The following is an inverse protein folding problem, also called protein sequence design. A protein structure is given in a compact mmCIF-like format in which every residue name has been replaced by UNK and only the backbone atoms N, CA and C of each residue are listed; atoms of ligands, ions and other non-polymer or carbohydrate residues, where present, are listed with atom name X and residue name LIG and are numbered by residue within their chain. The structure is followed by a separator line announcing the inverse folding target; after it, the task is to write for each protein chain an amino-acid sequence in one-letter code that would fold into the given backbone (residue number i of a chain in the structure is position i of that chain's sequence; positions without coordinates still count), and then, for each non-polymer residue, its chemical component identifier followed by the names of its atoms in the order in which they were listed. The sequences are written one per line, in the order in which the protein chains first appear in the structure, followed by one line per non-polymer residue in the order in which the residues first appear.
data_IF_111757843814
#
_entry.id   IF_111757843814
#
_cell.length_a   1.000
_cell.length_b   1.000
_cell.length_c   1.000
_cell.angle_alpha   90.00
_cell.angle_beta   90.00
_cell.angle_gamma   90.00
#
_symmetry.space_group_name_H-M   'P 1'
#
loop_
_entity.id
_entity.type
_entity.pdbx_description
1 polymer ?
#
# COMPACT_ATOMS: atom_id res chain seq x y z
N UNK A 1 -17.30 8.47 5.82
CA UNK A 1 -16.08 7.66 5.57
C UNK A 1 -16.00 7.87 4.13
N UNK A 2 -14.96 8.02 4.12
CA UNK A 2 -14.59 8.42 2.44
C UNK A 2 -13.96 6.98 1.80
N UNK A 3 -14.19 6.49 1.17
CA UNK A 3 -13.60 5.67 -0.18
C UNK A 3 -12.69 6.05 -1.23
N UNK A 4 -11.50 5.35 -0.84
CA UNK A 4 -10.38 6.60 -2.01
C UNK A 4 -9.88 4.67 -2.48
N UNK A 5 -9.59 5.34 -4.40
CA UNK A 5 -9.09 4.49 -5.15
C UNK A 5 -7.16 5.26 -5.11
N UNK A 6 -7.16 4.66 -4.47
CA UNK A 6 -5.40 4.96 -4.47
C UNK A 6 -4.77 5.28 -5.97
N UNK A 7 -5.16 4.43 -7.15
CA UNK A 7 -4.65 4.97 -8.30
C UNK A 7 -5.20 6.13 -9.04
N UNK A 8 -6.20 6.67 -8.31
CA UNK A 8 -7.08 8.10 -8.63
C UNK A 8 -5.57 9.25 -8.64
N UNK A 9 -4.92 8.95 -7.42
CA UNK A 9 -4.13 9.37 -7.51
C UNK A 9 -2.43 9.61 -7.98
N UNK A 10 -2.55 9.29 -9.19
CA UNK A 10 -1.10 8.78 -10.05
C UNK A 10 -1.04 9.72 -10.67
N UNK A 11 -1.68 10.57 -10.81
CA UNK A 11 -1.95 12.34 -11.51
C UNK A 11 -1.90 13.04 -11.02
N UNK A 12 -2.02 12.86 -9.80
CA UNK A 12 -2.08 14.54 -8.69
C UNK A 12 -0.68 14.43 -8.09
N UNK A 13 -0.06 15.90 -8.01
CA UNK A 13 0.60 16.20 -7.49
C UNK A 13 0.37 16.36 -5.17
N UNK A 14 1.13 16.05 -4.47
CA UNK A 14 0.59 16.14 -2.83
C UNK A 14 -0.42 17.14 -2.51
N UNK A 15 0.68 18.26 -3.41
CA UNK A 15 -1.10 19.88 -2.60
C UNK A 15 -2.36 19.65 -3.51
N UNK A 16 -2.58 18.63 -4.56
CA UNK A 16 -3.67 18.35 -5.01
C UNK A 16 -4.33 17.37 -4.23
N UNK A 17 -3.59 16.33 -4.19
CA UNK A 17 -4.40 15.36 -2.93
C UNK A 17 -4.81 16.00 -1.51
N UNK A 18 -3.66 17.17 -0.43
CA UNK A 18 -4.29 17.93 0.40
C UNK A 18 -5.43 18.06 -0.02
N UNK A 19 -5.35 19.05 -0.85
CA UNK A 19 -6.52 20.26 -1.43
C UNK A 19 -8.04 19.31 -1.58
N UNK A 20 -8.28 17.75 -1.99
CA UNK A 20 -8.96 17.14 -2.14
C UNK A 20 -9.44 16.16 -0.53
N UNK A 21 -8.47 16.10 -0.19
CA UNK A 21 -8.99 15.52 1.18
C UNK A 21 -9.65 16.95 2.04
N UNK A 22 -8.68 18.21 2.09
CA UNK A 22 -9.97 19.40 3.25
C UNK A 22 -10.88 19.47 2.35
N UNK A 23 -11.48 19.38 1.19
CA UNK A 23 -13.01 19.72 0.38
C UNK A 23 -13.72 18.48 1.06
N UNK A 24 -13.47 17.30 1.22
CA UNK A 24 -14.30 16.60 1.90
C UNK A 24 -14.60 16.17 3.06
N UNK A 25 -13.65 17.10 3.80
CA UNK A 25 -13.77 17.00 5.49
C UNK A 25 -14.16 15.94 5.91
N UNK A 26 -13.57 14.56 5.57
CA UNK A 26 -13.72 13.63 6.22
C UNK A 26 -12.57 13.16 7.09
N UNK A 27 -12.48 12.64 8.40
CA UNK A 27 -11.59 11.80 8.91
C UNK A 27 -11.76 10.43 8.80
N UNK A 28 -12.42 9.84 9.05
CA UNK A 28 -12.44 8.08 8.11
C UNK A 28 -12.48 7.68 6.47
N UNK A 29 -11.39 6.84 6.47
CA UNK A 29 -10.73 6.94 5.60
C UNK A 29 -10.62 4.96 4.67
N UNK A 30 -10.99 4.92 3.74
CA UNK A 30 -11.30 3.34 3.13
C UNK A 30 -10.40 3.65 1.52
N UNK A 31 -9.17 2.98 2.12
CA UNK A 31 -8.52 3.01 0.90
C UNK A 31 -8.34 1.63 -0.07
N UNK A 32 -8.73 1.65 -0.98
CA UNK A 32 -8.50 0.52 -2.14
C UNK A 32 -7.18 0.56 -2.97
N UNK A 33 -6.59 -0.23 -2.86
CA UNK A 33 -5.30 -0.53 -3.62
C UNK A 33 -5.79 -1.89 -4.78
N UNK A 34 -5.70 -1.71 -6.03
CA UNK A 34 -5.54 -2.57 -7.10
C UNK A 34 -4.44 -3.54 -7.21
N UNK A 35 -4.75 -4.91 -7.71
CA UNK A 35 -3.76 -5.63 -7.25
C UNK A 35 -2.92 -5.81 -9.32
N UNK A 36 -1.54 -6.13 -9.28
CA UNK A 36 -0.83 -5.53 -10.51
C UNK A 36 -1.33 -6.32 -11.55
N UNK A 37 -2.32 -7.14 -11.60
CA UNK A 37 -2.76 -8.29 -12.34
C UNK A 37 -4.16 -8.01 -12.64
N UNK A 38 -4.58 -7.98 -14.16
CA UNK A 38 -6.13 -7.68 -14.37
C UNK A 38 -6.69 -8.89 -14.87
N UNK A 39 -7.85 -8.99 -14.48
CA UNK A 39 -9.06 -9.61 -14.61
C UNK A 39 -8.62 -10.79 -15.82
N UNK A 40 -8.46 -12.09 -15.08
CA UNK A 40 -8.25 -13.03 -16.51
C UNK A 40 -6.71 -13.42 -17.14
N UNK A 41 -5.80 -13.19 -16.13
CA UNK A 41 -3.91 -13.42 -16.42
C UNK A 41 -3.99 -13.99 -15.81
N UNK A 42 -3.05 -14.89 -15.78
CA UNK A 42 -2.61 -15.95 -14.80
C UNK A 42 -1.74 -15.13 -13.62
N UNK A 43 -1.60 -15.52 -12.38
CA UNK A 43 -0.78 -15.18 -11.50
C UNK A 43 0.44 -15.25 -11.45
N UNK A 44 1.62 -14.58 -12.11
CA UNK A 44 2.60 -15.48 -11.63
C UNK A 44 2.82 -15.27 -10.49
N UNK A 45 3.57 -15.96 -9.79
CA UNK A 45 4.08 -16.31 -8.73
C UNK A 45 5.21 -14.67 -8.19
N UNK A 46 5.96 -14.27 -8.94
CA UNK A 46 6.72 -13.24 -8.48
C UNK A 46 5.91 -12.08 -8.58
N UNK A 47 4.74 -11.64 -9.30
CA UNK A 47 3.63 -10.66 -9.27
C UNK A 47 2.71 -11.03 -7.74
N UNK A 48 2.51 -11.87 -7.63
CA UNK A 48 2.16 -12.10 -6.34
C UNK A 48 2.69 -11.78 -4.86
N UNK A 49 4.05 -12.73 -5.20
CA UNK A 49 4.92 -11.67 -4.49
C UNK A 49 4.94 -10.17 -4.40
N UNK A 50 5.21 -9.58 -5.37
CA UNK A 50 5.66 -8.46 -5.93
C UNK A 50 4.80 -7.64 -5.10
N UNK A 51 3.05 -7.64 -5.43
CA UNK A 51 1.76 -7.25 -4.59
C UNK A 51 1.87 -7.15 -3.24
N UNK A 52 1.87 -8.44 -2.17
CA UNK A 52 2.22 -8.62 -1.18
C UNK A 52 3.21 -8.12 -0.28
N UNK A 53 4.30 -8.03 -1.11
CA UNK A 53 5.84 -7.76 -0.51
C UNK A 53 5.34 -6.17 0.15
N UNK A 54 5.03 -5.23 -1.48
CA UNK A 54 4.90 -4.13 -1.50
C UNK A 54 3.08 -3.58 -0.94
N UNK A 55 2.77 -3.73 -0.62
CA UNK A 55 1.38 -3.55 0.11
C UNK A 55 1.39 -3.52 1.46
N UNK A 56 2.30 -4.58 2.16
CA UNK A 56 2.71 -5.13 3.29
C UNK A 56 3.20 -3.49 4.15
N UNK A 57 4.12 -2.99 3.15
CA UNK A 57 4.96 -1.80 3.22
C UNK A 57 3.84 -0.63 3.63
N UNK A 58 3.05 -0.99 2.48
CA UNK A 58 2.17 0.32 2.95
C UNK A 58 0.98 0.48 3.70
N UNK A 59 0.36 -1.00 4.14
CA UNK A 59 -0.40 -0.66 5.08
C UNK A 59 0.42 -0.49 6.75
N UNK A 60 1.79 -0.49 6.56
CA UNK A 60 2.61 -0.51 8.03
C UNK A 60 2.63 1.64 7.82
N UNK A 61 2.80 2.31 6.70
CA UNK A 61 2.52 3.64 6.05
C UNK A 61 0.99 4.10 6.80
N UNK A 62 0.72 4.02 6.13
CA UNK A 62 -0.96 4.12 6.43
C UNK A 62 -1.18 3.85 8.04
N UNK A 63 -0.97 2.98 8.58
CA UNK A 63 -0.47 2.45 10.38
C UNK A 63 -0.45 3.51 11.13
N UNK A 64 1.08 4.23 10.88
CA UNK A 64 1.61 5.06 11.66
C UNK A 64 0.93 6.37 11.64
N UNK A 65 -0.04 6.96 10.86
CA UNK A 65 -0.95 8.05 10.89
C UNK A 65 -2.34 7.87 10.87
N UNK A 66 -2.56 6.64 11.81
CA UNK A 66 -3.68 5.74 12.06
C UNK A 66 -3.95 5.88 13.36
N UNK A 67 -5.17 6.16 14.24
CA UNK A 67 -5.75 5.34 15.05
C UNK A 67 -6.29 4.57 15.50
N UNK A 68 -7.47 3.87 13.96
CA UNK A 68 -7.91 2.33 14.21
C UNK A 68 -7.93 1.41 12.92
N UNK A 69 -6.59 1.71 12.69
CA UNK A 69 -5.99 0.76 11.45
C UNK A 69 -7.41 -0.64 11.55
N UNK A 70 -7.20 -1.14 10.06
CA UNK A 70 -8.20 -2.24 9.58
C UNK A 70 -7.65 -2.56 8.26
N UNK A 71 -7.26 -4.12 7.87
CA UNK A 71 -7.11 -3.95 6.49
C UNK A 71 -7.61 -5.71 6.14
N UNK A 72 -7.85 -5.60 5.30
CA UNK A 72 -8.32 -7.03 4.79
C UNK A 72 -7.35 -7.43 3.43
N UNK A 73 -7.31 -9.21 3.70
CA UNK A 73 -5.98 -9.68 2.99
C UNK A 73 -7.08 -10.76 2.07
N UNK A 74 -6.95 -10.13 0.86
CA UNK A 74 -7.50 -11.02 -0.72
C UNK A 74 -6.65 -12.36 -0.46
N UNK A 75 -7.33 -12.99 -0.98
CA UNK A 75 -6.92 -14.10 -1.53
C UNK A 75 -5.59 -13.75 -3.01
N UNK A 76 -4.80 -15.11 -2.83
CA UNK A 76 -3.60 -14.65 -3.78
C UNK A 76 -4.40 -14.68 -5.06
N UNK A 77 -5.15 -15.97 -5.62
CA UNK A 77 -5.73 -16.57 -6.29
C UNK A 77 -6.76 -15.43 -7.08
N UNK A 78 -7.58 -14.57 -6.37
CA UNK A 78 -8.78 -13.72 -6.17
C UNK A 78 -7.97 -12.18 -7.19
N UNK A 79 -8.46 -11.45 -8.02
CA UNK A 79 -8.55 -10.70 -8.55
C UNK A 79 -9.30 -9.06 -7.45
N UNK A 80 -9.56 -9.73 -6.41
CA UNK A 80 -10.07 -8.63 -5.25
C UNK A 80 -8.83 -7.83 -4.98
N UNK A 81 -9.16 -6.65 -4.76
CA UNK A 81 -8.12 -5.53 -4.10
C UNK A 81 -7.83 -5.64 -3.07
N UNK A 82 -6.51 -4.84 -2.49
CA UNK A 82 -6.46 -4.47 -0.90
C UNK A 82 -7.03 -3.60 -0.31
N UNK A 83 -7.43 -3.40 0.64
CA UNK A 83 -8.34 -3.04 1.50
C UNK A 83 -7.88 -2.70 2.76
N UNK A 84 -7.65 -0.75 3.39
CA UNK A 84 -7.82 -0.16 4.18
C UNK A 84 -7.99 0.38 4.66
N UNK A 85 -8.95 0.28 6.23
CA UNK A 85 -9.71 1.14 6.68
C UNK A 85 -8.99 1.83 8.03
N UNK A 86 -9.21 2.94 8.33
CA UNK A 86 -8.70 4.09 9.06
C UNK A 86 -9.13 4.96 9.65
N UNK A 87 -8.86 5.83 10.80
CA UNK A 87 -9.58 7.36 11.42
C UNK A 87 -7.90 8.10 11.07
N UNK A 88 -7.79 8.99 10.30
CA UNK A 88 -6.78 9.93 10.93
C UNK A 88 -7.08 11.54 10.51
N UNK A 89 -6.47 12.10 11.76
CA UNK A 89 -6.64 13.76 12.02
C UNK A 89 -6.03 14.53 11.21
N UNK A 90 -4.96 13.78 10.83
CA UNK A 90 -3.71 14.91 9.87
C UNK A 90 -3.65 14.58 8.35
N UNK A 91 -4.36 15.72 7.95
CA UNK A 91 -4.56 15.63 6.60
C UNK A 91 -3.15 15.96 6.22
N UNK A 92 -1.99 16.85 6.64
CA UNK A 92 -1.02 16.85 5.68
C UNK A 92 -0.57 15.40 6.01
N UNK A 93 -0.28 14.43 7.08
CA UNK A 93 0.42 12.93 6.50
C UNK A 93 -0.25 12.40 5.88
N UNK A 94 -1.67 12.45 6.18
CA UNK A 94 -2.46 11.74 4.97
C UNK A 94 -2.22 12.04 3.53
N UNK A 95 -2.03 13.28 2.66
CA UNK A 95 -1.79 13.39 1.61
C UNK A 95 -0.36 13.13 1.83
N UNK A 96 0.47 13.70 2.04
CA UNK A 96 2.08 13.18 2.29
C UNK A 96 1.89 11.43 1.80
N UNK A 97 1.54 10.63 2.77
CA UNK A 97 1.07 8.79 2.92
C UNK A 97 0.79 8.84 1.43
N UNK A 98 -0.45 9.09 0.96
CA UNK A 98 -1.15 8.72 0.06
C UNK A 98 -0.50 9.05 -1.33
N UNK A 99 0.27 10.08 -1.34
CA UNK A 99 1.37 10.43 -2.70
C UNK A 99 2.15 9.88 -2.58
N UNK A 100 3.09 9.70 -1.69
CA UNK A 100 4.14 8.09 -1.64
C UNK A 100 4.01 7.19 -2.10
N UNK A 101 3.09 6.90 -1.49
CA UNK A 101 1.90 5.33 -1.94
C UNK A 101 1.49 5.53 -3.65
N UNK A 102 1.39 6.39 -3.96
CA UNK A 102 0.76 6.45 -5.31
C UNK A 102 1.62 6.09 -6.33
N UNK A 103 2.66 7.20 -5.85
CA UNK A 103 3.67 6.99 -6.89
C UNK A 103 4.91 5.61 -6.31
N UNK A 104 4.85 4.92 -5.52
CA UNK A 104 5.63 3.98 -4.75
C UNK A 104 5.19 2.63 -5.37
N UNK A 105 4.07 2.23 -5.73
CA UNK A 105 3.29 1.39 -5.86
C UNK A 105 2.98 0.93 -7.11
N UNK A 106 4.29 1.38 -7.92
CA UNK A 106 3.51 1.04 -9.67
C UNK A 106 2.29 1.25 -10.29
N UNK A 107 1.27 1.97 -9.71
CA UNK A 107 -0.28 1.89 -9.87
C UNK A 107 -0.27 2.50 -11.53
N UNK A 108 0.75 3.06 -12.32
CA UNK A 108 1.15 3.84 -13.08
C UNK A 108 2.20 4.08 -14.05
N UNK A 109 2.39 3.25 -15.44
CA UNK A 109 3.58 3.04 -16.21
C UNK A 109 4.52 4.13 -16.14
N UNK A 110 4.07 5.90 -16.12
CA UNK A 110 4.67 7.22 -15.88
C UNK A 110 5.79 7.17 -14.38
N UNK A 111 5.01 6.10 -13.09
CA UNK A 111 5.47 6.19 -12.25
C UNK A 111 7.21 5.56 -12.01
N UNK A 112 7.39 4.94 -13.21
CA UNK A 112 8.44 3.83 -12.88
C UNK A 112 9.77 4.23 -12.77
N UNK A 113 9.82 5.48 -13.35
CA UNK A 113 11.47 5.94 -13.32
C UNK A 113 11.57 7.59 -12.25
N UNK A 114 10.78 7.30 -11.43
CA UNK A 114 10.61 8.25 -10.75
C UNK A 114 11.69 8.62 -9.21
N UNK A 115 12.49 8.97 -9.02
CA UNK A 115 13.03 9.07 -7.41
C UNK A 115 12.50 8.11 -6.09
N UNK A 116 11.16 8.89 -6.00
CA UNK A 116 10.40 8.13 -5.23
C UNK A 116 9.71 6.80 -5.25
N UNK A 117 9.95 6.42 -6.20
CA UNK A 117 9.78 4.61 -6.54
C UNK A 117 10.75 4.06 -6.23
N UNK A 118 11.69 4.28 -6.57
CA UNK A 118 13.24 3.43 -5.84
C UNK A 118 13.46 3.41 -4.43
N UNK A 119 13.21 4.53 -3.99
CA UNK A 119 13.18 4.91 -2.16
C UNK A 119 12.14 4.49 -2.06
N UNK A 120 11.00 4.32 -2.30
CA UNK A 120 9.57 3.01 -1.66
C UNK A 120 10.07 1.84 -1.59
N UNK A 121 10.73 1.30 -2.99
CA UNK A 121 11.15 0.20 -3.09
C UNK A 121 12.13 -0.31 -2.06
N UNK A 122 12.87 0.49 -2.08
CA UNK A 122 14.65 0.58 -0.87
C UNK A 122 14.13 0.32 0.63
N UNK A 123 13.48 1.10 1.10
CA UNK A 123 12.61 1.19 2.02
C UNK A 123 11.56 -0.16 2.59
N UNK A 124 10.83 -0.62 1.36
CA UNK A 124 10.52 -1.75 1.55
C UNK A 124 11.00 -2.98 2.19
N UNK A 125 12.05 -2.73 1.01
CA UNK A 125 13.35 -4.18 1.44
C UNK A 125 13.68 -4.00 3.09
N UNK A 126 14.32 -2.86 3.17
CA UNK A 126 14.92 -2.60 4.95
C UNK A 126 13.60 -3.33 6.05
N UNK A 127 12.50 -2.77 5.54
CA UNK A 127 11.25 -3.03 6.35
C UNK A 127 11.25 -4.64 6.12
N UNK A 128 10.76 -5.47 5.08
CA UNK A 128 11.10 -6.93 5.22
C UNK A 128 12.23 -7.66 6.13
N UNK A 129 13.65 -6.71 5.79
CA UNK A 129 14.78 -7.80 6.17
C UNK A 129 14.63 -7.36 7.62
N UNK A 130 13.92 -6.55 8.00
CA UNK A 130 14.68 -6.40 9.65
C UNK A 130 13.05 -7.19 9.97
N UNK A 131 12.16 -7.35 9.22
CA UNK A 131 10.47 -8.08 10.03
C UNK A 131 11.10 -9.68 9.74
N UNK A 132 12.70 -9.91 9.21
CA UNK A 132 12.78 -11.44 8.77
C UNK A 132 13.43 -11.50 9.88
N UNK A 133 14.48 -10.72 10.56
CA UNK A 133 15.22 -10.67 10.96
C UNK A 133 15.04 -10.84 12.99
N UNK A 134 13.67 -9.55 13.42
CA UNK A 134 13.69 -9.22 14.20
C UNK A 134 12.28 -10.03 14.93
N UNK A 135 12.35 -10.73 16.01
CA UNK A 135 11.42 -11.63 16.43
C UNK A 135 10.06 -10.37 16.84
N UNK A 136 10.52 -9.21 17.23
CA UNK A 136 9.76 -8.29 18.00
C UNK A 136 8.75 -7.27 16.95
N UNK A 137 9.33 -7.75 15.48
CA UNK A 137 8.49 -6.41 14.70
C UNK A 137 7.35 -6.20 14.25
N UNK A 138 6.52 -7.57 14.68
CA UNK A 138 5.25 -7.89 14.40
C UNK A 138 4.56 -6.85 13.22
N UNK A 139 4.72 -7.14 11.89
CA UNK A 139 3.79 -6.35 11.31
C UNK A 139 2.76 -6.21 10.93
N UNK A 140 2.01 -5.00 10.96
CA UNK A 140 0.85 -4.72 10.89
C UNK A 140 -0.13 -5.47 10.30
N UNK A 141 -0.14 -5.38 9.27
CA UNK A 141 -0.40 -6.54 8.08
C UNK A 141 -0.06 -7.39 8.08
N UNK A 142 0.02 -8.44 9.11
CA UNK A 142 1.23 -9.72 9.64
C UNK A 142 0.18 -11.13 8.23
N UNK A 143 -1.10 -10.61 8.23
CA UNK A 143 -1.52 -11.81 6.83
C UNK A 143 -0.77 -11.27 5.53
N UNK A 144 -0.69 -10.20 5.44
CA UNK A 144 -0.25 -9.92 3.96
C UNK A 144 1.16 -10.62 3.87
N UNK A 145 1.40 -9.80 5.14
CA UNK A 145 3.16 -10.20 5.26
C UNK A 145 3.85 -11.69 5.25
N UNK A 146 2.92 -12.90 6.00
CA UNK A 146 3.06 -13.76 5.70
C UNK A 146 2.85 -14.69 4.44
N UNK A 147 1.75 -14.09 3.61
CA UNK A 147 2.03 -14.92 2.33
C UNK A 147 2.82 -14.33 1.61
N UNK A 148 3.45 -13.15 1.83
CA UNK A 148 4.92 -12.65 0.91
C UNK A 148 5.89 -13.65 1.48
N UNK A 149 6.33 -13.51 2.37
CA UNK A 149 6.79 -15.14 2.76
C UNK A 149 6.89 -16.34 2.22
N UNK A 150 5.76 -16.64 2.55
CA UNK A 150 5.13 -18.32 1.57
C UNK A 150 5.51 -18.15 0.25
N UNK A 151 5.67 -17.21 -0.33
CA UNK A 151 6.06 -17.14 -2.08
C UNK A 151 7.43 -16.63 -1.66
N UNK A 152 8.12 -15.85 -0.81
CA UNK A 152 9.59 -15.97 -0.68
C UNK A 152 10.41 -17.14 -0.80
N UNK A 153 9.57 -18.05 0.19
CA UNK A 153 9.99 -19.61 0.54
C UNK A 153 10.14 -20.62 -0.66
N UNK A 154 9.57 -20.22 -1.49
CA UNK A 154 9.12 -20.85 -3.02
C UNK A 154 10.14 -20.72 -3.94
N UNK A 155 10.86 -19.69 -4.08
CA UNK A 155 11.76 -19.18 -4.61
C UNK A 155 12.97 -19.74 -4.45
#
# INVERSE_FOLDING_TARGET
MLSLNLSLFTQYTNSEIYKYLLMENQTRFHITVPKSIEEGCEYLDTTILADYFYITYAGELLNNISENFSYFTPSPSSPDPFFFKFTCNNLDALADTLFYLSKGLELDVENFDLPVHDKFKEEAHKFFDKALEEDDTNPVCYGLFQIACDYLNKT
#
